data_IF_318382811332
#
_entry.id   IF_318382811332
#
_cell.length_a   1.000
_cell.length_b   1.000
_cell.length_c   1.000
_cell.angle_alpha   90.00
_cell.angle_beta   90.00
_cell.angle_gamma   90.00
#
_symmetry.space_group_name_H-M   'P 1'
#
loop_
_entity.id
_entity.type
_entity.pdbx_description
1 polymer ?
#
# COMPACT_ATOMS: atom_id res chain seq x y z
N UNK A 1 -7.76 -21.31 14.38
CA UNK A 1 -7.79 -20.59 13.12
C UNK A 1 -6.77 -20.26 11.96
N UNK A 2 -6.87 -20.79 10.77
CA UNK A 2 -5.74 -21.05 10.01
C UNK A 2 -5.52 -19.75 9.36
N UNK A 3 -3.66 -19.61 8.96
CA UNK A 3 -2.88 -18.20 8.87
C UNK A 3 -3.73 -18.04 6.74
N UNK A 4 -3.84 -18.70 6.30
CA UNK A 4 -4.04 -18.94 4.97
C UNK A 4 -5.40 -18.77 4.29
N UNK A 5 -6.54 -18.13 4.74
CA UNK A 5 -7.68 -17.96 4.17
C UNK A 5 -8.07 -16.34 3.24
N UNK A 6 -7.62 -17.39 2.15
CA UNK A 6 -7.33 -15.77 1.03
C UNK A 6 -9.07 -15.54 0.40
N UNK A 7 -9.77 -14.74 1.41
CA UNK A 7 -11.25 -14.38 0.88
C UNK A 7 -10.94 -12.93 -0.29
N UNK A 8 -11.30 -13.61 -1.18
CA UNK A 8 -11.91 -12.25 -2.33
C UNK A 8 -12.53 -11.33 -1.46
N UNK A 9 -12.43 -10.04 -2.01
CA UNK A 9 -13.21 -9.13 -1.54
C UNK A 9 -12.73 -7.35 -2.81
N UNK A 10 -14.20 -7.12 -2.68
CA UNK A 10 -13.94 -5.83 -3.59
C UNK A 10 -13.57 -4.31 -2.75
N UNK A 11 -12.40 -4.11 -3.10
CA UNK A 11 -12.14 -2.42 -2.66
C UNK A 11 -12.12 -1.55 -2.84
N UNK A 12 -12.92 -0.13 -3.30
CA UNK A 12 -12.73 0.23 -3.56
C UNK A 12 -11.57 1.30 -3.52
N UNK A 13 -11.15 1.47 -4.91
CA UNK A 13 -10.26 2.27 -5.27
C UNK A 13 -10.17 3.78 -5.92
N UNK A 14 -9.04 4.83 -5.79
CA UNK A 14 -9.33 6.41 -5.65
C UNK A 14 -9.02 6.76 -7.13
N UNK A 15 -9.83 7.21 -7.68
CA UNK A 15 -9.42 7.50 -9.26
C UNK A 15 -8.16 7.76 -9.23
N UNK A 16 -7.06 8.07 -8.45
CA UNK A 16 -5.67 8.29 -8.71
C UNK A 16 -5.31 6.99 -8.82
N UNK A 17 -5.87 6.01 -7.77
CA UNK A 17 -4.91 5.11 -8.21
C UNK A 17 -5.42 4.29 -9.58
N UNK A 18 -6.45 4.06 -9.83
CA UNK A 18 -7.01 4.32 -10.91
C UNK A 18 -6.41 4.85 -12.20
N UNK A 19 -6.09 5.79 -12.19
CA UNK A 19 -5.62 6.60 -13.52
C UNK A 19 -3.93 5.65 -13.68
N UNK A 20 -3.06 5.75 -12.90
CA UNK A 20 -2.13 5.56 -12.27
C UNK A 20 -1.38 3.83 -13.09
N UNK A 21 -2.55 3.25 -12.52
CA UNK A 21 -2.79 1.89 -13.13
C UNK A 21 -2.67 1.71 -14.25
N UNK A 22 -4.06 2.50 -15.03
CA UNK A 22 -4.28 2.40 -16.63
C UNK A 22 -2.86 3.51 -17.30
N UNK A 23 -2.13 4.16 -16.58
CA UNK A 23 -0.86 4.41 -16.94
C UNK A 23 0.00 3.46 -17.23
N UNK A 24 0.40 2.77 -16.13
CA UNK A 24 1.25 1.76 -16.33
C UNK A 24 0.74 0.67 -17.00
N UNK A 25 -0.28 0.38 -17.42
CA UNK A 25 -0.51 -1.07 -18.18
C UNK A 25 -0.91 -0.42 -19.41
N UNK A 26 -0.69 1.02 -19.89
CA UNK A 26 -0.42 1.47 -21.05
C UNK A 26 0.97 1.76 -21.61
N UNK A 27 1.60 2.09 -20.62
CA UNK A 27 2.84 1.71 -20.97
C UNK A 27 3.69 0.49 -20.86
N UNK A 28 3.40 -0.59 -20.68
CA UNK A 28 3.82 -1.57 -20.17
C UNK A 28 4.00 -2.35 -21.74
N UNK A 29 5.26 -2.76 -21.94
CA UNK A 29 5.55 -3.34 -23.97
C UNK A 29 5.13 -4.70 -23.44
N UNK A 30 4.12 -5.48 -22.68
CA UNK A 30 4.11 -6.96 -22.48
C UNK A 30 2.62 -6.61 -22.12
N UNK A 31 2.03 -7.58 -22.50
CA UNK A 31 0.61 -7.99 -21.98
C UNK A 31 0.80 -9.17 -21.05
N UNK A 32 0.11 -9.04 -19.89
CA UNK A 32 0.19 -10.03 -19.05
C UNK A 32 -1.26 -9.91 -18.48
N UNK A 33 -1.11 -10.87 -17.47
CA UNK A 33 -2.67 -11.36 -16.52
C UNK A 33 -2.37 -10.93 -15.26
N UNK A 34 -0.92 -10.24 -15.17
CA UNK A 34 -0.76 -9.26 -13.93
C UNK A 34 -0.61 -7.59 -14.01
N UNK A 35 -1.07 -7.11 -13.21
CA UNK A 35 -1.07 -5.57 -13.36
C UNK A 35 0.75 -5.43 -13.13
N UNK A 36 1.19 -5.68 -12.25
CA UNK A 36 2.48 -5.67 -11.71
C UNK A 36 3.44 -6.79 -12.02
N UNK A 37 4.26 -6.49 -12.98
CA UNK A 37 5.21 -7.70 -13.69
C UNK A 37 6.82 -7.68 -13.59
N UNK A 38 7.45 -8.35 -13.43
CA UNK A 38 9.20 -8.37 -12.69
C UNK A 38 10.08 -8.29 -14.22
N UNK A 39 11.07 -7.89 -13.91
CA UNK A 39 11.93 -7.08 -14.94
C UNK A 39 13.31 -8.80 -14.70
N UNK A 40 12.99 -9.11 -16.08
CA UNK A 40 14.12 -10.49 -15.65
C UNK A 40 15.47 -10.12 -16.47
N UNK A 41 16.22 -9.49 -15.50
CA UNK A 41 17.86 -8.43 -15.86
C UNK A 41 17.79 -7.44 -17.14
N UNK A 42 18.62 -7.29 -16.26
CA UNK A 42 19.47 -6.25 -17.53
C UNK A 42 19.23 -4.72 -16.38
N UNK A 43 19.75 -3.46 -17.03
CA UNK A 43 19.74 -2.08 -16.39
C UNK A 43 18.43 -1.83 -16.62
N UNK A 44 17.69 -1.21 -15.91
CA UNK A 44 15.99 -0.89 -16.20
C UNK A 44 16.71 0.55 -17.14
N UNK A 45 18.30 1.41 -17.02
CA UNK A 45 18.58 2.38 -17.84
C UNK A 45 18.73 1.74 -19.37
N UNK A 46 19.20 0.92 -19.43
CA UNK A 46 19.36 0.09 -20.70
C UNK A 46 18.32 -0.36 -21.03
N UNK A 47 18.41 0.04 -23.17
CA UNK A 47 17.59 0.21 -23.86
C UNK A 47 16.83 -1.14 -23.62
N UNK A 48 17.46 -2.44 -23.28
CA UNK A 48 17.00 -3.86 -23.45
C UNK A 48 17.02 -4.21 -21.97
N UNK A 49 16.06 -3.77 -21.15
CA UNK A 49 15.05 -4.10 -19.72
C UNK A 49 14.49 -5.38 -20.39
N UNK A 50 14.67 -6.37 -19.98
CA UNK A 50 14.02 -7.75 -20.12
C UNK A 50 13.00 -7.87 -19.37
N UNK A 51 11.38 -7.47 -20.08
CA UNK A 51 10.13 -7.59 -18.88
C UNK A 51 9.91 -8.68 -19.21
N UNK A 52 9.41 -9.56 -18.27
CA UNK A 52 8.40 -10.53 -18.22
C UNK A 52 7.06 -10.77 -17.99
N UNK A 53 6.07 -11.49 -17.86
CA UNK A 53 4.80 -11.83 -18.00
C UNK A 53 4.38 -12.17 -16.95
N UNK A 54 5.90 -12.73 -16.05
CA UNK A 54 5.63 -13.08 -14.37
C UNK A 54 5.25 -12.02 -13.21
N UNK A 55 4.79 -11.96 -11.99
CA UNK A 55 4.50 -11.39 -11.32
C UNK A 55 5.52 -10.19 -10.53
N UNK A 56 5.70 -9.60 -9.93
CA UNK A 56 6.33 -8.99 -9.27
C UNK A 56 6.88 -10.07 -7.76
N UNK A 57 7.59 -10.41 -7.12
CA UNK A 57 8.11 -11.29 -6.43
C UNK A 57 8.30 -10.02 -5.03
N UNK A 58 7.60 -10.48 -3.84
CA UNK A 58 7.56 -9.43 -2.08
C UNK A 58 9.28 -9.16 -2.32
N UNK A 59 10.03 -9.64 -2.29
CA UNK A 59 11.27 -9.15 -2.50
C UNK A 59 11.87 -7.80 -3.15
N UNK A 60 11.44 -8.10 -4.68
CA UNK A 60 11.07 -7.01 -5.65
C UNK A 60 10.42 -5.54 -5.15
N UNK A 61 9.32 -5.63 -4.47
CA UNK A 61 8.47 -4.64 -4.21
C UNK A 61 9.41 -4.36 -2.95
N UNK A 62 10.03 -4.54 -2.18
CA UNK A 62 10.67 -4.20 -0.89
C UNK A 62 12.23 -3.55 -1.78
N UNK A 63 12.03 -3.85 -2.72
CA UNK A 63 13.65 -3.35 -3.33
C UNK A 63 13.23 -2.30 -3.72
N UNK A 64 12.34 -2.08 -4.79
CA UNK A 64 11.29 -0.92 -4.96
C UNK A 64 11.05 0.09 -4.43
N UNK A 65 10.80 -0.07 -3.05
CA UNK A 65 9.73 0.61 -1.79
C UNK A 65 11.57 1.09 -1.43
N UNK A 66 12.67 0.47 -1.08
CA UNK A 66 13.85 1.19 -1.03
C UNK A 66 14.37 2.28 -1.73
N UNK A 67 14.92 1.52 -2.99
CA UNK A 67 15.17 2.56 -4.19
C UNK A 67 14.56 3.80 -4.20
N UNK A 68 13.51 4.21 -4.36
CA UNK A 68 12.63 4.99 -4.07
C UNK A 68 12.64 5.95 -3.11
N UNK A 69 12.47 5.47 -2.03
CA UNK A 69 12.78 5.45 -0.42
C UNK A 69 14.22 6.46 -0.06
N UNK A 70 15.20 5.83 -1.01
CA UNK A 70 16.47 6.38 -0.87
C UNK A 70 16.29 7.88 -1.81
N UNK A 71 15.56 8.02 -2.73
CA UNK A 71 15.54 9.57 -3.52
C UNK A 71 14.75 10.07 -3.33
N UNK A 72 14.27 9.88 -1.87
CA UNK A 72 13.23 11.24 -1.06
C UNK A 72 13.69 11.04 0.70
N UNK A 73 15.03 10.56 0.68
CA UNK A 73 15.59 10.59 2.01
C UNK A 73 15.16 9.78 3.16
N UNK A 74 14.34 9.02 3.04
CA UNK A 74 13.63 8.13 3.56
C UNK A 74 14.39 6.74 4.06
N UNK A 75 15.27 6.36 3.29
CA UNK A 75 16.17 5.43 3.38
C UNK A 75 17.67 5.65 3.09
N UNK A 76 18.37 5.19 3.99
CA UNK A 76 20.39 5.38 3.64
C UNK A 76 20.40 4.76 2.61
N UNK A 77 21.24 5.51 1.60
CA UNK A 77 21.27 5.03 0.17
C UNK A 77 22.65 4.06 0.50
N UNK A 78 23.15 4.15 1.69
CA UNK A 78 24.66 3.50 1.94
C UNK A 78 24.23 2.03 2.44
N UNK A 79 23.47 2.37 3.60
CA UNK A 79 23.38 1.16 4.98
C UNK A 79 22.04 0.23 4.35
N UNK A 80 21.25 0.71 3.05
CA UNK A 80 20.16 0.53 2.67
C UNK A 80 19.11 0.13 4.04
N UNK A 81 19.50 0.96 5.19
CA UNK A 81 18.67 0.73 6.52
C UNK A 81 17.55 1.93 6.18
N UNK A 82 16.25 1.48 6.34
CA UNK A 82 14.99 2.12 6.02
C UNK A 82 13.62 2.32 6.94
N UNK A 83 13.19 3.11 6.69
CA UNK A 83 12.51 3.83 8.14
C UNK A 83 11.35 3.08 6.88
N UNK A 84 10.69 3.13 5.65
CA UNK A 84 9.51 2.99 5.15
C UNK A 84 9.46 1.28 4.95
N UNK A 85 8.24 0.78 4.65
CA UNK A 85 8.31 -0.69 4.71
C UNK A 85 6.74 -0.62 3.46
N UNK A 86 6.72 -1.42 2.82
CA UNK A 86 5.67 -1.49 2.04
C UNK A 86 4.22 -1.68 2.92
N UNK A 87 4.37 -2.14 4.04
CA UNK A 87 3.08 -1.81 4.73
C UNK A 87 2.80 -0.91 5.33
N UNK A 88 3.39 0.20 5.61
CA UNK A 88 3.67 1.92 5.88
C UNK A 88 2.80 2.26 4.59
N UNK A 89 2.95 2.06 3.42
CA UNK A 89 1.69 2.59 2.58
C UNK A 89 0.14 2.31 2.88
N UNK A 90 0.32 0.98 3.65
CA UNK A 90 -1.10 0.56 3.76
C UNK A 90 -1.47 1.21 5.38
N UNK A 91 -0.64 1.31 5.92
CA UNK A 91 -0.71 1.53 7.60
C UNK A 91 -1.15 3.31 6.92
N UNK A 92 -0.44 4.02 6.30
CA UNK A 92 -0.63 5.41 5.76
C UNK A 92 -2.32 5.71 5.08
N UNK A 93 -2.87 4.98 4.73
CA UNK A 93 -4.19 4.87 4.37
C UNK A 93 -5.06 4.86 5.24
N UNK A 94 -4.82 3.74 5.75
CA UNK A 94 -5.77 3.22 6.94
C UNK A 94 -5.63 3.89 7.85
N UNK A 95 -4.97 4.94 8.35
CA UNK A 95 -4.82 6.44 9.03
C UNK A 95 -5.50 7.75 8.45
N UNK A 96 -5.51 7.85 7.32
CA UNK A 96 -5.96 9.01 6.37
C UNK A 96 -7.09 8.55 6.46
N UNK A 97 -7.93 7.53 5.83
CA UNK A 97 -9.14 7.39 5.87
C UNK A 97 -9.84 7.40 7.37
N UNK A 98 -9.27 6.44 8.46
CA UNK A 98 -9.78 6.46 10.02
C UNK A 98 -10.13 8.22 10.28
N UNK A 99 -9.11 9.00 9.90
CA UNK A 99 -9.25 10.35 10.48
C UNK A 99 -10.20 10.90 9.17
N UNK A 100 -10.42 11.00 8.46
CA UNK A 100 -11.45 11.66 7.50
C UNK A 100 -12.79 11.01 7.48
N UNK A 101 -12.99 9.79 7.69
CA UNK A 101 -14.03 9.19 7.31
C UNK A 101 -14.06 8.33 8.31
N UNK A 102 -13.70 8.26 9.29
CA UNK A 102 -14.23 7.39 10.91
C UNK A 102 -13.84 6.25 10.42
N UNK A 103 -13.32 5.38 11.72
CA UNK A 103 -12.65 3.65 11.93
C UNK A 103 -13.39 2.99 11.17
N UNK A 104 -14.53 2.87 11.21
CA UNK A 104 -15.32 1.87 10.56
C UNK A 104 -15.06 1.79 8.94
N UNK A 105 -15.03 3.02 8.11
CA UNK A 105 -14.85 2.79 6.83
C UNK A 105 -13.36 2.84 6.98
N UNK A 106 -12.24 2.91 7.79
CA UNK A 106 -11.11 1.94 7.66
C UNK A 106 -11.08 0.89 7.73
N UNK A 107 -11.84 0.60 8.42
CA UNK A 107 -11.95 -1.11 8.71
C UNK A 107 -12.38 -1.89 7.49
N UNK A 108 -13.51 -1.20 6.86
CA UNK A 108 -14.07 -1.72 5.09
C UNK A 108 -12.67 -1.89 4.56
N UNK A 109 -12.34 -0.75 4.20
CA UNK A 109 -11.05 -0.41 2.92
C UNK A 109 -9.78 -1.26 3.32
N UNK A 110 -9.64 -1.50 4.84
CA UNK A 110 -8.51 -2.46 5.01
C UNK A 110 -8.57 -3.46 4.81
N UNK A 111 -9.91 -4.25 5.24
CA UNK A 111 -10.50 -5.97 5.47
C UNK A 111 -9.88 -6.03 6.87
N UNK A 112 -9.94 -5.19 7.31
CA UNK A 112 -9.78 -5.64 9.42
C UNK A 112 -10.91 -6.39 9.63
N UNK A 113 -10.93 -8.10 9.89
CA UNK A 113 -12.24 -8.52 10.83
C UNK A 113 -12.88 -8.06 11.77
N UNK A 114 -11.54 -7.81 12.65
CA UNK A 114 -12.10 -6.98 13.28
C UNK A 114 -11.66 -5.63 14.15
N UNK A 115 -13.08 -4.59 14.58
CA UNK A 115 -12.23 -3.20 14.08
C UNK A 115 -10.97 -2.77 15.39
N UNK A 116 -11.64 -3.20 16.46
CA UNK A 116 -10.13 -2.97 17.47
C UNK A 116 -8.50 -3.12 16.54
N UNK A 117 -8.19 -4.26 15.60
CA UNK A 117 -7.00 -3.94 14.49
C UNK A 117 -7.06 -2.62 13.80
N UNK A 118 -8.19 -1.72 13.74
CA UNK A 118 -8.38 -0.37 13.27
C UNK A 118 -8.05 0.48 14.44
N UNK A 119 -9.04 0.55 15.60
CA UNK A 119 -8.57 1.40 16.42
C UNK A 119 -7.05 1.33 17.11
N UNK A 120 -6.47 0.28 17.33
CA UNK A 120 -5.42 0.09 18.18
C UNK A 120 -3.99 0.72 17.34
N UNK A 121 -4.35 0.62 15.77
CA UNK A 121 -3.36 1.43 15.06
C UNK A 121 -3.62 2.68 14.55
N UNK A 122 -4.59 2.85 13.99
CA UNK A 122 -4.93 4.94 13.30
C UNK A 122 -5.48 5.09 14.38
N UNK A 123 -6.44 5.04 14.87
CA UNK A 123 -6.86 6.23 15.80
C UNK A 123 -6.79 6.29 17.50
N UNK A 124 -6.16 7.50 17.40
CA UNK A 124 -5.59 7.81 19.10
C UNK A 124 -6.29 9.35 18.82
N UNK A 125 -7.41 9.38 19.27
CA UNK A 125 -8.22 11.04 19.44
C UNK A 125 -8.39 10.87 20.88
N UNK A 126 -8.02 11.94 21.26
CA UNK A 126 -8.16 12.08 22.84
C UNK A 126 -9.72 12.54 22.71
N UNK A 127 -10.59 12.73 23.74
CA UNK A 127 -11.79 12.89 24.25
C UNK A 127 -11.41 14.75 24.20
N UNK A 128 -12.78 14.86 23.37
CA UNK A 128 -12.64 16.30 23.60
C UNK A 128 -13.94 16.92 24.79
N UNK A 129 -13.32 17.98 25.22
CA UNK A 129 -13.78 18.48 26.80
C UNK A 129 -15.47 18.55 26.25
N UNK A 130 -15.97 18.13 27.37
CA UNK A 130 -17.47 18.04 27.07
C UNK A 130 -17.99 17.02 25.81
N UNK A 131 -17.34 16.27 25.42
CA UNK A 131 -17.49 15.30 24.33
C UNK A 131 -18.91 14.63 24.92
N UNK A 132 -18.88 14.44 25.89
CA UNK A 132 -20.49 13.37 27.25
C UNK A 132 -21.37 14.53 27.31
N UNK A 133 -21.40 16.08 26.87
CA UNK A 133 -22.44 16.94 27.11
C UNK A 133 -23.60 16.76 26.35
N UNK A 134 -24.89 16.87 26.70
CA UNK A 134 -26.41 16.84 25.85
C UNK A 134 -26.75 15.47 25.51
N UNK A 135 -25.90 14.59 26.20
CA UNK A 135 -26.46 12.87 25.12
C UNK A 135 -27.26 12.51 26.28
N UNK A 136 -28.26 13.20 26.53
CA UNK A 136 -29.64 13.15 26.74
C UNK A 136 -30.55 14.27 26.77
#
# INVERSE_FOLDING_TARGET
RSKNEVKFRDVPMSDEAYKAIQAWVAARPRTSAYIFTHFEGGHSESGNARLSDKPLSSVSIWRIVKHYGAAVGLVDPETLESTIKPHDFRRFVGTRVAKKRGPKQAQLQLGHKHIATTLDNYVLEEPEAGVANDLF
#
